data_IF_341993638445
#
_entry.id   IF_341993638445
#
_cell.length_a   1.000
_cell.length_b   1.000
_cell.length_c   1.000
_cell.angle_alpha   90.00
_cell.angle_beta   90.00
_cell.angle_gamma   90.00
#
_symmetry.space_group_name_H-M   'P 1'
#
loop_
_entity.id
_entity.type
_entity.pdbx_description
1 polymer ?
#
# COMPACT_ATOMS: atom_id res chain seq x y z
N UNK A 1 -8.78 21.06 -32.40
CA UNK A 1 -8.82 20.88 -30.46
C UNK A 1 -9.84 20.04 -29.98
N UNK A 2 -9.28 19.02 -29.90
CA UNK A 2 -10.05 17.84 -29.04
C UNK A 2 -10.05 17.92 -27.73
N UNK A 3 -11.47 18.49 -27.24
CA UNK A 3 -10.95 18.73 -26.05
C UNK A 3 -11.64 16.96 -25.51
N UNK A 4 -10.49 16.76 -24.70
CA UNK A 4 -10.74 15.46 -23.40
C UNK A 4 -11.69 15.30 -22.70
N UNK A 5 -13.25 14.89 -22.72
CA UNK A 5 -13.78 14.44 -21.71
C UNK A 5 -13.86 13.36 -20.53
N UNK A 6 -12.64 13.25 -19.57
CA UNK A 6 -12.88 12.67 -18.66
C UNK A 6 -14.18 12.38 -18.48
N UNK A 7 -14.88 11.64 -18.68
CA UNK A 7 -16.19 10.90 -18.35
C UNK A 7 -15.40 9.93 -17.41
N UNK A 8 -15.98 10.51 -15.95
CA UNK A 8 -16.17 9.97 -14.70
C UNK A 8 -17.08 8.92 -14.49
N UNK A 9 -16.82 7.65 -15.03
CA UNK A 9 -18.35 6.83 -14.68
C UNK A 9 -18.72 6.65 -13.11
N UNK A 10 -20.19 7.20 -13.01
CA UNK A 10 -20.49 6.99 -11.54
C UNK A 10 -19.84 5.22 -11.24
N UNK A 11 -19.58 5.53 -9.90
CA UNK A 11 -18.72 4.64 -9.35
C UNK A 11 -20.28 4.07 -8.44
N UNK A 12 -20.65 2.91 -8.46
CA UNK A 12 -21.46 2.49 -7.71
C UNK A 12 -21.57 2.17 -6.35
N UNK A 13 -22.03 2.60 -5.15
CA UNK A 13 -21.75 2.79 -3.79
C UNK A 13 -21.69 1.50 -3.52
N UNK A 14 -21.32 1.32 -2.47
CA UNK A 14 -20.82 0.05 -1.91
C UNK A 14 -22.19 -0.32 -0.69
N UNK A 15 -22.91 -1.36 -1.20
CA UNK A 15 -23.56 -1.61 -0.32
C UNK A 15 -23.52 -3.17 0.37
N UNK A 16 -23.97 -2.41 1.95
CA UNK A 16 -23.47 -4.10 3.16
C UNK A 16 -21.81 -3.94 3.45
N UNK A 17 -20.93 -2.79 3.52
CA UNK A 17 -20.04 -2.87 4.02
C UNK A 17 -18.98 -1.91 4.59
N UNK A 18 -20.48 -1.09 5.63
CA UNK A 18 -20.47 -0.24 6.07
C UNK A 18 -19.31 -0.22 7.42
N UNK A 19 -19.86 -1.83 8.25
CA UNK A 19 -19.12 -2.60 9.31
C UNK A 19 -17.85 -2.53 9.32
N UNK A 20 -17.20 -3.03 8.09
CA UNK A 20 -15.83 -3.21 7.59
C UNK A 20 -14.98 -1.74 7.47
N UNK A 21 -15.86 -1.02 7.00
CA UNK A 21 -15.23 0.76 6.75
C UNK A 21 -15.04 1.42 7.59
N UNK A 22 -15.77 1.53 8.93
CA UNK A 22 -15.79 1.59 10.42
C UNK A 22 -14.54 1.35 11.14
N UNK A 23 -14.75 -0.21 11.24
CA UNK A 23 -12.85 -1.05 11.52
C UNK A 23 -11.93 -0.32 10.55
N UNK A 24 -11.86 0.16 9.66
CA UNK A 24 -10.94 1.05 8.90
C UNK A 24 -10.15 2.48 9.40
N UNK A 25 -11.99 2.88 9.75
CA UNK A 25 -11.87 4.76 10.09
C UNK A 25 -11.52 4.26 11.90
N UNK A 26 -11.81 3.88 12.44
CA UNK A 26 -10.95 3.39 14.01
C UNK A 26 -9.85 2.65 13.98
N UNK A 27 -9.16 2.37 13.03
CA UNK A 27 -7.65 2.10 13.13
C UNK A 27 -6.72 2.70 12.49
N UNK A 28 -7.11 3.04 11.73
CA UNK A 28 -6.48 4.40 10.86
C UNK A 28 -6.10 5.41 12.07
N UNK A 29 -7.64 6.52 13.28
CA UNK A 29 -7.46 7.12 13.53
C UNK A 29 -6.68 6.56 15.21
N UNK A 30 -6.85 5.25 15.36
CA UNK A 30 -5.92 4.96 16.87
C UNK A 30 -4.69 5.32 16.63
N UNK A 31 -3.97 5.49 15.21
CA UNK A 31 -2.46 5.72 15.41
C UNK A 31 -1.56 4.26 16.01
N UNK A 32 -2.25 3.45 16.91
CA UNK A 32 -1.88 1.92 17.36
C UNK A 32 -1.64 1.12 16.42
N UNK A 33 -2.06 0.82 15.23
CA UNK A 33 -2.05 -0.37 14.72
C UNK A 33 -1.25 0.50 12.75
N UNK A 34 -0.50 -0.71 12.56
CA UNK A 34 0.16 -0.27 12.01
C UNK A 34 -0.83 -0.79 9.99
N UNK A 35 -1.75 -1.21 10.22
CA UNK A 35 -2.84 -1.40 9.09
C UNK A 35 -3.67 -2.28 9.25
N UNK A 36 -4.59 -2.64 7.92
CA UNK A 36 -5.62 -4.01 8.55
C UNK A 36 -4.90 -4.61 6.92
N UNK A 37 -5.52 -6.00 7.59
CA UNK A 37 -5.71 -7.04 6.16
C UNK A 37 -7.43 -7.25 5.46
N UNK A 38 -7.57 -7.16 4.81
CA UNK A 38 -8.95 -7.54 4.49
C UNK A 38 -8.86 -9.04 2.91
N UNK A 39 -9.16 -9.87 4.38
CA UNK A 39 -9.20 -11.22 3.77
C UNK A 39 -10.56 -11.77 3.39
N UNK A 40 -10.48 -12.45 1.82
CA UNK A 40 -11.99 -13.55 1.57
C UNK A 40 -11.40 -13.82 0.10
N UNK A 41 -12.30 -14.91 -0.28
CA UNK A 41 -12.08 -15.53 -1.53
C UNK A 41 -11.57 -14.44 -2.77
N UNK A 42 -11.72 -14.83 -4.11
CA UNK A 42 -11.59 -14.51 -4.87
C UNK A 42 -13.16 -13.90 -5.35
N UNK A 43 -13.16 -12.92 -6.40
CA UNK A 43 -14.28 -11.96 -6.38
C UNK A 43 -15.09 -11.33 -5.18
N UNK A 44 -14.72 -11.53 -4.28
CA UNK A 44 -15.37 -10.88 -3.01
C UNK A 44 -15.61 -9.84 -2.75
N UNK A 45 -15.04 -8.95 -3.82
CA UNK A 45 -15.07 -7.33 -3.70
C UNK A 45 -14.06 -6.88 -2.77
N UNK A 46 -12.55 -7.79 -2.45
CA UNK A 46 -11.51 -6.82 -1.27
C UNK A 46 -11.07 -5.63 -2.23
N UNK A 47 -10.50 -5.58 -3.46
CA UNK A 47 -9.73 -4.08 -3.90
C UNK A 47 -10.96 -3.32 -4.23
N UNK A 48 -12.53 -3.82 -4.16
CA UNK A 48 -13.47 -2.66 -4.46
C UNK A 48 -13.00 -1.84 -2.62
N UNK A 49 -13.01 -2.57 -2.09
CA UNK A 49 -13.64 -2.44 -0.30
C UNK A 49 -12.00 -1.42 0.37
N UNK A 50 -11.31 -2.19 -0.43
CA UNK A 50 -9.78 -1.21 -0.25
C UNK A 50 -9.53 0.16 -1.04
N UNK A 51 -10.00 0.03 -1.90
CA UNK A 51 -10.29 1.26 -2.78
C UNK A 51 -11.20 2.58 -2.14
N UNK A 52 -12.23 1.56 -1.46
CA UNK A 52 -13.23 2.38 -0.61
C UNK A 52 -12.65 3.46 0.51
N UNK A 53 -11.71 2.61 1.20
CA UNK A 53 -10.80 2.91 2.39
C UNK A 53 -9.63 3.73 2.01
N UNK A 54 -8.84 3.73 0.84
CA UNK A 54 -8.67 4.96 0.27
C UNK A 54 -9.06 6.07 0.35
N UNK A 55 -10.46 6.01 -0.54
CA UNK A 55 -11.09 7.17 -0.95
C UNK A 55 -11.68 7.79 0.67
N UNK A 56 -11.66 7.20 1.16
CA UNK A 56 -11.99 7.14 3.18
C UNK A 56 -10.54 8.71 3.30
N UNK A 57 -9.91 7.29 3.10
CA UNK A 57 -8.54 8.70 3.81
C UNK A 57 -8.07 9.49 3.19
N UNK A 58 -8.23 9.89 1.54
CA UNK A 58 -8.20 10.71 0.63
C UNK A 58 -9.24 12.04 1.61
N UNK A 59 -10.46 11.43 1.72
CA UNK A 59 -11.79 12.45 2.54
C UNK A 59 -10.97 13.27 3.92
N UNK A 60 -10.64 12.14 4.44
CA UNK A 60 -10.11 12.73 5.99
C UNK A 60 -8.25 13.44 5.53
N UNK A 61 -8.24 13.71 4.47
CA UNK A 61 -6.95 14.69 4.43
C UNK A 61 -5.58 13.45 4.63
N UNK A 62 -5.51 11.99 4.35
CA UNK A 62 -4.40 11.69 4.31
C UNK A 62 -3.90 11.18 2.62
N UNK A 63 -2.60 11.58 2.29
CA UNK A 63 -1.71 11.01 1.72
C UNK A 63 -2.28 10.07 1.20
N UNK A 64 -2.31 9.27 0.16
CA UNK A 64 -2.44 8.26 -0.06
C UNK A 64 -1.80 7.38 -1.26
N UNK A 65 -1.54 6.24 -1.46
CA UNK A 65 -0.49 5.38 -2.64
C UNK A 65 -1.24 4.17 -3.02
N UNK A 66 -0.99 3.84 -4.21
CA UNK A 66 -1.31 2.19 -4.51
C UNK A 66 -0.20 1.25 -4.66
N UNK A 67 0.43 -0.34 -4.14
CA UNK A 67 0.87 -0.80 -4.42
C UNK A 67 0.41 -2.11 -4.93
N UNK A 68 0.70 -1.92 -5.91
CA UNK A 68 -0.06 -3.87 -6.71
C UNK A 68 1.21 -4.95 -7.31
N UNK A 69 0.91 -5.67 -6.48
CA UNK A 69 1.61 -7.14 -7.34
C UNK A 69 0.62 -7.26 -8.55
N UNK A 70 2.42 -7.84 -9.25
CA UNK A 70 1.36 -8.66 -10.56
C UNK A 70 2.63 -9.50 -11.21
N UNK A 71 1.96 -10.46 -11.96
CA UNK A 71 3.43 -11.37 -12.29
C UNK A 71 4.52 -11.01 -12.86
N UNK A 72 3.74 -9.71 -13.67
CA UNK A 72 5.44 -8.81 -14.53
C UNK A 72 6.10 -8.10 -13.33
N UNK A 73 5.43 -7.73 -12.33
CA UNK A 73 5.83 -6.75 -11.31
C UNK A 73 7.08 -7.92 -10.51
N UNK A 74 6.89 -8.61 -10.16
CA UNK A 74 7.07 -9.61 -9.28
C UNK A 74 8.37 -10.31 -10.14
N UNK A 75 8.76 -9.86 -11.11
CA UNK A 75 9.83 -10.14 -11.78
C UNK A 75 11.25 -9.20 -12.02
N UNK A 76 10.41 -7.44 -11.36
CA UNK A 76 11.31 -6.80 -11.19
C UNK A 76 11.70 -6.52 -9.70
N UNK A 77 12.94 -6.50 -8.83
CA UNK A 77 12.83 -6.42 -7.29
C UNK A 77 12.39 -4.84 -7.12
N UNK A 78 11.23 -4.92 -5.95
CA UNK A 78 10.83 -3.81 -5.69
C UNK A 78 10.04 -3.10 -7.03
N UNK A 79 9.52 -3.43 -8.02
CA UNK A 79 9.13 -2.94 -9.33
C UNK A 79 7.59 -2.63 -8.85
N UNK A 80 6.92 -3.81 -7.24
CA UNK A 80 5.72 -3.30 -7.23
C UNK A 80 5.32 -2.38 -6.74
N UNK A 81 6.54 -1.09 -5.73
CA UNK A 81 7.05 -0.31 -4.99
C UNK A 81 7.52 1.07 -5.43
N UNK A 82 7.66 0.94 -6.81
CA UNK A 82 8.33 2.10 -7.33
C UNK A 82 8.15 3.54 -6.67
N UNK A 83 6.18 3.41 -6.64
CA UNK A 83 5.77 4.67 -6.35
C UNK A 83 6.12 5.39 -5.03
N UNK A 84 6.70 4.27 -4.11
CA UNK A 84 7.06 4.63 -2.73
C UNK A 84 8.19 4.88 -2.44
N UNK A 85 9.27 4.68 -3.88
CA UNK A 85 10.72 4.82 -3.77
C UNK A 85 10.91 6.10 -4.18
N UNK A 86 10.92 7.07 -3.41
CA UNK A 86 11.32 8.75 -4.17
C UNK A 86 13.09 8.49 -4.25
N UNK A 87 13.17 9.09 -5.16
CA UNK A 87 14.56 9.02 -5.68
C UNK A 87 15.43 8.15 -6.24
N UNK A 88 14.52 7.29 -6.64
CA UNK A 88 15.27 6.09 -7.52
C UNK A 88 15.72 4.67 -6.35
N UNK A 89 16.14 3.83 -6.79
CA UNK A 89 16.86 2.65 -6.11
C UNK A 89 17.94 2.74 -5.32
N UNK A 90 18.18 3.93 -4.92
CA UNK A 90 19.57 3.67 -3.90
C UNK A 90 20.89 3.94 -4.97
N UNK A 91 22.09 4.28 -4.77
CA UNK A 91 23.71 4.11 -5.41
C UNK A 91 23.43 2.45 -4.92
N UNK A 92 24.52 2.09 -6.14
CA UNK A 92 24.90 0.61 -6.19
C UNK A 92 26.10 0.54 -4.85
N UNK A 93 26.60 -0.16 -4.44
CA UNK A 93 27.88 -0.29 -3.42
C UNK A 93 28.84 -0.49 -4.68
N UNK A 94 30.21 0.10 -3.99
CA UNK A 94 31.10 -0.36 -5.24
C UNK A 94 31.24 -1.97 -5.82
N UNK A 95 30.82 -2.59 -4.76
CA UNK A 95 30.47 -4.31 -5.36
C UNK A 95 29.45 -4.53 -6.04
N UNK A 96 28.57 -3.40 -6.60
CA UNK A 96 27.27 -3.27 -7.58
C UNK A 96 26.44 -3.91 -7.16
N UNK A 97 26.01 -4.13 -5.45
CA UNK A 97 25.08 -4.26 -4.44
C UNK A 97 24.70 -3.18 -4.15
N UNK A 98 22.86 -3.65 -3.82
CA UNK A 98 22.03 -2.42 -3.17
C UNK A 98 21.89 -2.34 -1.78
N UNK A 99 22.18 -1.39 -1.25
CA UNK A 99 22.60 -1.43 0.62
C UNK A 99 20.57 -1.67 0.76
N UNK A 100 19.85 -2.68 1.14
CA UNK A 100 18.87 -2.68 1.57
C UNK A 100 18.05 -1.89 2.82
N UNK A 101 19.23 -1.86 3.44
CA UNK A 101 18.76 -0.99 4.64
C UNK A 101 19.06 0.54 4.59
N UNK A 102 19.97 0.90 4.11
CA UNK A 102 20.13 2.20 3.83
C UNK A 102 19.37 2.37 2.69
N UNK A 103 18.92 2.33 1.76
CA UNK A 103 17.25 2.16 0.78
C UNK A 103 16.47 2.24 1.71
N UNK A 104 15.99 1.59 2.72
CA UNK A 104 14.67 1.63 3.05
C UNK A 104 14.73 2.57 3.92
N UNK A 105 15.82 3.27 4.79
CA UNK A 105 15.85 4.52 5.91
C UNK A 105 15.23 5.79 4.94
N UNK A 106 16.56 5.59 3.64
CA UNK A 106 16.20 6.68 2.38
C UNK A 106 14.50 6.64 2.35
N UNK A 107 13.92 6.17 1.62
CA UNK A 107 12.68 5.61 1.43
C UNK A 107 11.93 6.25 2.51
N UNK A 108 12.19 5.79 3.58
CA UNK A 108 11.11 6.78 4.87
C UNK A 108 11.44 7.81 4.97
N UNK A 109 12.32 8.47 5.39
CA UNK A 109 12.63 9.68 5.19
C UNK A 109 12.18 10.31 4.04
N UNK A 110 12.22 10.43 3.02
CA UNK A 110 11.74 10.79 1.26
C UNK A 110 10.12 10.90 1.69
N UNK A 111 9.36 9.64 2.46
CA UNK A 111 8.33 9.72 2.72
C UNK A 111 7.92 10.98 3.49
N UNK A 112 8.32 10.95 4.46
CA UNK A 112 8.05 11.39 5.70
C UNK A 112 8.27 12.99 5.49
N UNK A 113 9.33 13.51 4.58
CA UNK A 113 9.58 15.10 3.93
C UNK A 113 8.10 15.26 3.02
N UNK A 114 8.07 14.46 2.18
CA UNK A 114 7.31 14.47 1.24
C UNK A 114 5.46 14.74 1.24
N UNK A 115 5.14 14.21 2.80
CA UNK A 115 3.82 14.13 3.06
C UNK A 115 4.04 15.14 4.87
N UNK A 116 5.22 15.78 4.94
CA UNK A 116 5.21 16.52 6.08
C UNK A 116 4.76 15.61 7.60
N UNK A 117 5.44 14.74 7.06
CA UNK A 117 5.10 13.43 9.09
C UNK A 117 3.60 13.41 8.77
N UNK A 118 2.73 13.61 8.18
CA UNK A 118 1.23 12.87 8.05
C UNK A 118 1.48 11.42 7.51
N UNK A 119 1.25 10.47 8.31
CA UNK A 119 0.91 8.87 7.89
C UNK A 119 0.55 8.83 6.46
N UNK A 120 0.71 8.19 5.65
CA UNK A 120 0.53 7.38 4.35
C UNK A 120 -0.53 6.43 4.29
N UNK A 121 -1.45 6.81 3.88
CA UNK A 121 -2.13 5.49 3.73
C UNK A 121 -2.19 4.62 2.12
N UNK A 122 -1.77 3.44 2.52
CA UNK A 122 -1.10 2.65 1.29
C UNK A 122 -1.85 1.86 1.08
N UNK A 123 -2.57 1.24 -0.15
CA UNK A 123 -3.36 0.17 -0.27
C UNK A 123 -2.04 -0.77 -1.03
N UNK A 124 -1.95 -1.92 -0.56
CA UNK A 124 -1.68 -3.25 -1.27
C UNK A 124 -2.61 -4.04 -1.85
N UNK A 125 -2.65 -4.40 -3.01
CA UNK A 125 -3.82 -5.16 -3.91
C UNK A 125 -3.15 -6.75 -3.89
N UNK A 126 -3.28 -8.21 -3.63
CA UNK A 126 -2.93 -9.15 -3.61
C UNK A 126 -1.43 -9.06 -2.88
N UNK A 127 -1.45 -8.57 -2.43
CA UNK A 127 -0.04 -9.19 -1.46
C UNK A 127 0.82 -10.17 -1.65
N UNK A 128 0.26 -11.51 -1.86
CA UNK A 128 1.06 -12.45 -1.89
C UNK A 128 1.63 -12.79 -3.80
N UNK A 129 1.22 -11.59 -4.72
CA UNK A 129 1.95 -11.11 -5.61
C UNK A 129 2.81 -10.17 -5.60
N UNK A 130 3.02 -9.72 -4.33
CA UNK A 130 4.73 -9.04 -4.53
C UNK A 130 5.73 -9.49 -4.36
N UNK A 131 6.74 -8.94 -4.58
CA UNK A 131 8.02 -9.76 -4.49
C UNK A 131 8.57 -9.54 -3.06
N UNK A 132 9.86 -10.25 -2.64
CA UNK A 132 10.05 -10.35 -1.15
C UNK A 132 10.97 -9.38 -0.59
N UNK A 133 11.24 -8.27 -1.86
CA UNK A 133 11.85 -7.24 -1.35
C UNK A 133 10.74 -6.38 -1.22
N UNK A 134 10.08 -5.91 -2.04
CA UNK A 134 8.89 -4.99 -1.77
C UNK A 134 8.14 -5.26 -0.75
N UNK A 135 7.82 -6.44 -0.21
CA UNK A 135 7.21 -7.01 1.04
C UNK A 135 7.75 -6.65 2.33
N UNK A 136 9.22 -6.80 2.18
CA UNK A 136 10.47 -6.00 3.33
C UNK A 136 10.28 -4.53 3.09
N UNK A 137 10.41 -3.66 2.64
CA UNK A 137 10.16 -2.19 2.53
C UNK A 137 8.56 -2.13 3.36
N UNK A 138 7.62 -2.59 2.53
CA UNK A 138 6.56 -1.70 2.83
C UNK A 138 5.94 -2.20 4.53
N UNK A 139 6.38 -3.52 4.55
CA UNK A 139 6.26 -4.14 5.97
C UNK A 139 7.22 -3.16 7.06
N UNK A 140 8.29 -2.76 6.45
CA UNK A 140 9.33 -1.92 7.35
C UNK A 140 8.65 -0.40 7.86
N UNK A 141 8.49 0.02 6.45
CA UNK A 141 7.53 1.64 6.42
C UNK A 141 6.24 1.50 7.36
N UNK A 142 5.77 0.01 7.71
CA UNK A 142 4.17 -0.19 8.38
C UNK A 142 5.11 -0.03 9.61
N UNK A 143 5.74 -0.73 10.20
CA UNK A 143 6.18 -1.03 11.23
C UNK A 143 6.50 0.40 12.10
N UNK A 144 7.36 1.02 11.21
CA UNK A 144 7.89 2.71 11.00
C UNK A 144 6.72 3.48 11.23
N UNK A 145 5.89 3.31 11.89
CA UNK A 145 4.69 4.21 11.33
C UNK A 145 4.30 5.40 10.47
N UNK A 146 5.39 4.86 9.56
CA UNK A 146 5.41 5.84 8.14
C UNK A 146 4.11 5.74 6.71
N UNK A 147 3.62 4.46 7.02
CA UNK A 147 2.36 3.58 6.52
C UNK A 147 1.12 3.74 7.26
N UNK A 148 0.22 3.54 6.64
CA UNK A 148 -0.85 2.47 7.49
C UNK A 148 -1.39 1.83 6.01
N UNK A 149 -0.93 0.54 6.49
CA UNK A 149 -0.82 -0.70 5.70
C UNK A 149 -2.45 -0.78 5.12
N UNK A 150 -3.12 -0.64 4.26
CA UNK A 150 -4.39 -2.01 3.96
C UNK A 150 -4.13 -2.83 2.79
N UNK A 151 -4.06 -4.14 3.19
CA UNK A 151 -3.49 -5.17 2.23
C UNK A 151 -4.46 -5.90 1.99
N UNK A 152 -4.96 -6.75 0.79
CA UNK A 152 -5.70 -7.38 0.35
C UNK A 152 -5.16 -8.86 0.47
N UNK A 153 -5.64 -10.08 0.80
CA UNK A 153 -5.13 -11.33 1.06
C UNK A 153 -5.87 -12.00 0.31
N UNK A 154 -5.99 -13.31 -0.72
CA UNK A 154 -6.84 -14.55 -0.63
C UNK A 154 -6.83 -15.36 0.26
N UNK A 155 -8.02 -15.69 0.36
CA UNK A 155 -8.33 -17.18 0.87
C UNK A 155 -7.56 -18.27 0.51
N UNK A 156 -6.86 -19.27 1.25
CA UNK A 156 -5.68 -20.32 0.90
C UNK A 156 -4.51 -19.98 0.30
N UNK A 157 -4.17 -18.74 -0.08
CA UNK A 157 -2.64 -18.28 -0.29
C UNK A 157 -1.99 -18.16 1.15
N UNK A 158 -0.69 -18.33 1.31
CA UNK A 158 0.33 -17.70 2.04
C UNK A 158 -0.04 -16.58 2.97
N UNK A 159 -0.33 -16.18 4.01
CA UNK A 159 0.14 -15.12 4.69
C UNK A 159 1.22 -14.58 4.78
N UNK A 160 1.55 -13.73 4.54
CA UNK A 160 3.64 -13.03 4.56
C UNK A 160 3.41 -12.64 5.99
N UNK A 161 4.90 -12.91 6.27
CA UNK A 161 5.22 -12.46 8.20
C UNK A 161 4.84 -11.31 8.21
N UNK A 162 4.84 -10.01 7.22
CA UNK A 162 4.40 -8.90 7.22
C UNK A 162 2.71 -8.76 8.18
N UNK A 163 1.93 -9.78 7.72
CA UNK A 163 0.73 -9.77 8.21
C UNK A 163 0.46 -10.09 9.55
N UNK A 164 1.54 -11.32 9.87
CA UNK A 164 1.25 -12.29 11.45
C UNK A 164 2.00 -11.74 12.43
N UNK A 165 2.82 -10.46 11.96
CA UNK A 165 4.02 -10.21 13.05
C UNK A 165 3.17 -9.11 14.16
#
# INVERSE_FOLDING_TARGET
>A
MLAAVATTLPRWPIIGRRPELEVFERALGSGELAGLVIYGRAGVGKTRLADECRQQAVAAGHPTERVAGSRTTALVPLGAVAALLAGGLGQPRPDGQVDMVALFEQTRRALHERHEGRRLVTVADDVSLLDAPSLALVGYLAAQGTIFLVATLRTGEPVPDLVTG
#
